data_IF_410965384222
#
_entry.id   IF_410965384222
#
_cell.length_a   1.000
_cell.length_b   1.000
_cell.length_c   1.000
_cell.angle_alpha   90.00
_cell.angle_beta   90.00
_cell.angle_gamma   90.00
#
_symmetry.space_group_name_H-M   'P 1'
#
loop_
_entity.id
_entity.type
_entity.pdbx_description
1 polymer ?
#
# COMPACT_ATOMS: atom_id res chain seq x y z
N UNK A 1 -26.14 6.49 -0.62
CA UNK A 1 -25.95 6.48 -2.09
C UNK A 1 -25.58 8.35 -1.86
N UNK A 2 -26.12 9.11 -2.00
CA UNK A 2 -25.85 10.60 -1.95
C UNK A 2 -24.07 10.92 -1.38
N UNK A 3 -23.50 10.29 0.21
CA UNK A 3 -22.23 10.09 0.28
C UNK A 3 -21.29 9.88 -0.89
N UNK A 4 -21.57 8.95 -1.23
CA UNK A 4 -20.77 8.46 -2.03
C UNK A 4 -20.59 9.17 -3.72
N UNK A 5 -21.57 9.61 -3.95
CA UNK A 5 -21.74 10.46 -5.12
C UNK A 5 -20.91 11.77 -4.69
N UNK A 6 -21.24 12.33 -3.43
CA UNK A 6 -20.29 13.45 -3.02
C UNK A 6 -18.81 13.67 -2.70
N UNK A 7 -18.64 12.44 -2.61
CA UNK A 7 -16.82 11.61 -2.35
C UNK A 7 -16.82 11.81 -3.98
N UNK A 8 -17.04 11.28 -4.67
CA UNK A 8 -16.66 10.86 -6.09
C UNK A 8 -16.84 12.41 -6.96
N UNK A 9 -17.22 13.54 -6.70
CA UNK A 9 -17.27 14.91 -6.76
C UNK A 9 -16.06 15.07 -6.59
N UNK A 10 -16.04 15.51 -5.17
CA UNK A 10 -14.72 15.80 -4.24
C UNK A 10 -13.55 15.16 -4.88
N UNK A 11 -13.63 14.32 -5.14
CA UNK A 11 -12.41 13.52 -6.07
C UNK A 11 -11.91 13.68 -7.44
N UNK A 12 -13.18 13.62 -8.02
CA UNK A 12 -13.28 14.69 -9.34
C UNK A 12 -12.41 15.62 -9.17
N UNK A 13 -13.05 16.74 -8.58
CA UNK A 13 -12.37 18.09 -8.78
C UNK A 13 -11.17 18.68 -8.08
N UNK A 14 -10.55 16.92 -7.85
CA UNK A 14 -9.30 17.13 -6.96
C UNK A 14 -9.02 17.71 -5.77
N UNK A 15 -10.13 17.85 -5.12
CA UNK A 15 -10.47 18.61 -3.62
C UNK A 15 -10.19 17.77 -2.02
N UNK A 16 -9.79 16.39 -2.61
CA UNK A 16 -9.50 15.37 -1.73
C UNK A 16 -8.68 14.19 -2.62
N UNK A 17 -8.23 13.67 -1.85
CA UNK A 17 -7.61 12.39 -2.58
C UNK A 17 -7.84 11.03 -1.50
N UNK A 18 -8.24 9.77 -1.65
CA UNK A 18 -8.45 8.80 -1.06
C UNK A 18 -7.32 7.91 -0.74
N UNK A 19 -6.96 7.84 0.41
CA UNK A 19 -5.54 7.03 0.61
C UNK A 19 -5.79 6.03 1.33
N UNK A 20 -5.28 4.74 1.07
CA UNK A 20 -5.43 3.54 1.98
C UNK A 20 -5.60 3.81 3.32
N UNK A 21 -6.06 2.46 4.02
CA UNK A 21 -5.24 2.56 5.32
C UNK A 21 -4.23 1.75 5.68
N UNK A 22 -3.62 3.18 6.58
CA UNK A 22 -2.24 2.58 6.42
C UNK A 22 -2.19 1.20 8.07
N UNK A 23 -1.45 0.12 7.37
CA UNK A 23 -1.15 -1.03 8.02
C UNK A 23 0.18 -1.68 7.81
N UNK A 24 0.73 -1.96 9.01
CA UNK A 24 2.13 -2.71 8.92
C UNK A 24 2.18 -4.03 8.06
N UNK A 25 1.38 -4.41 8.19
CA UNK A 25 1.43 -5.81 7.21
C UNK A 25 1.13 -5.82 5.44
N UNK A 26 0.95 -4.54 5.09
CA UNK A 26 0.78 -4.04 3.98
C UNK A 26 2.23 -3.78 3.22
N UNK A 27 2.16 -4.01 2.14
CA UNK A 27 3.84 -3.67 1.41
C UNK A 27 3.63 -2.34 0.54
N UNK A 28 4.17 -1.36 0.70
CA UNK A 28 4.56 -0.45 -0.23
C UNK A 28 5.72 -0.64 -1.34
N UNK A 29 5.54 0.31 -2.07
CA UNK A 29 6.52 0.30 -3.62
C UNK A 29 6.81 1.83 -3.86
N UNK A 30 8.15 2.15 -4.04
CA UNK A 30 8.12 3.43 -4.36
C UNK A 30 8.01 3.88 -5.92
N UNK A 31 7.37 5.00 -6.26
CA UNK A 31 7.20 5.00 -7.30
C UNK A 31 7.92 6.54 -8.26
N UNK A 32 8.23 6.06 -9.86
CA UNK A 32 9.11 6.98 -9.99
C UNK A 32 8.68 8.69 -9.76
N UNK A 33 7.69 8.85 -9.35
CA UNK A 33 7.30 10.18 -9.05
C UNK A 33 7.93 11.00 -7.42
N UNK A 34 8.58 9.85 -6.73
CA UNK A 34 9.94 9.95 -5.51
C UNK A 34 10.66 11.29 -6.21
N UNK A 35 11.79 11.38 -7.42
CA UNK A 35 12.23 12.16 -7.65
C UNK A 35 11.48 13.65 -7.67
N UNK A 36 10.52 14.20 -7.63
CA UNK A 36 9.87 15.22 -7.59
C UNK A 36 10.04 15.67 -5.72
N UNK A 37 9.88 15.19 -4.98
CA UNK A 37 10.51 15.43 -3.72
C UNK A 37 11.96 16.04 -3.39
N UNK A 38 12.73 15.43 -4.06
CA UNK A 38 14.37 15.67 -3.83
C UNK A 38 14.20 16.73 -4.60
N UNK A 39 13.53 17.08 -5.84
CA UNK A 39 14.03 18.58 -6.68
C UNK A 39 13.41 19.65 -6.62
N UNK A 40 12.07 19.53 -5.44
CA UNK A 40 11.17 20.49 -5.09
C UNK A 40 11.44 20.79 -3.88
N UNK A 41 12.13 22.08 -3.36
CA UNK A 41 12.75 22.56 -1.95
C UNK A 41 11.32 22.86 -1.08
N UNK A 42 10.12 23.14 -1.77
CA UNK A 42 9.25 23.60 -1.36
C UNK A 42 8.14 22.19 -0.25
N UNK A 43 8.21 20.65 -1.50
CA UNK A 43 7.84 19.79 -0.88
C UNK A 43 9.03 18.76 -0.08
N UNK A 44 10.00 19.25 -0.10
CA UNK A 44 11.24 18.73 0.58
C UNK A 44 10.91 19.47 2.60
N UNK A 45 10.46 20.70 2.52
CA UNK A 45 10.35 20.67 3.76
C UNK A 45 8.60 21.04 4.64
N UNK A 46 7.81 20.42 3.44
CA UNK A 46 6.59 20.11 3.32
C UNK A 46 6.76 18.41 4.47
N UNK A 47 7.96 18.02 3.43
CA UNK A 47 7.69 16.22 3.74
C UNK A 47 8.33 16.19 5.18
N UNK A 48 9.53 17.08 5.37
CA UNK A 48 9.95 17.06 6.67
C UNK A 48 8.93 17.25 8.17
N UNK A 49 8.13 18.71 7.74
CA UNK A 49 7.52 18.93 8.59
C UNK A 49 5.95 17.68 9.63
N UNK A 50 5.85 17.45 8.26
CA UNK A 50 4.76 15.90 7.99
C UNK A 50 4.65 14.73 9.10
N UNK A 51 6.24 14.55 8.12
CA UNK A 51 6.46 12.77 8.49
C UNK A 51 7.40 12.90 10.14
N UNK A 52 8.29 14.11 10.63
CA UNK A 52 8.79 13.98 11.73
C UNK A 52 7.63 13.97 13.43
N UNK A 53 8.21 13.34 13.50
CA UNK A 53 7.13 13.26 15.50
C UNK A 53 7.64 14.35 15.77
N UNK A 54 6.30 14.64 17.00
CA UNK A 54 6.50 15.70 17.33
C UNK A 54 7.25 15.67 18.85
N UNK A 55 8.06 16.71 19.49
CA UNK A 55 8.37 16.63 20.77
C UNK A 55 10.27 16.60 20.61
N UNK A 56 10.49 16.34 19.08
CA UNK A 56 12.11 16.06 19.13
C UNK A 56 12.90 16.61 17.86
N UNK A 57 14.00 16.21 17.49
CA UNK A 57 14.58 16.65 16.05
C UNK A 57 14.23 16.65 15.28
N UNK A 58 14.15 17.52 14.52
CA UNK A 58 13.16 16.81 13.11
C UNK A 58 14.19 16.18 12.23
N UNK A 59 13.22 14.76 11.27
CA UNK A 59 14.17 13.77 10.84
C UNK A 59 15.07 14.38 9.71
N UNK A 60 16.13 13.78 9.14
CA UNK A 60 16.59 14.33 8.06
C UNK A 60 15.90 13.76 6.86
N UNK A 61 15.80 14.81 6.00
CA UNK A 61 15.57 14.33 4.31
C UNK A 61 16.33 13.06 3.43
N UNK A 62 17.36 12.44 4.33
CA UNK A 62 18.19 11.55 3.80
C UNK A 62 17.57 10.32 4.38
N UNK A 63 16.62 10.63 5.42
CA UNK A 63 16.31 9.14 6.39
C UNK A 63 14.77 8.92 5.67
N UNK A 64 14.11 10.12 5.38
CA UNK A 64 12.78 9.88 4.61
C UNK A 64 13.14 9.49 3.64
N UNK A 65 13.63 9.76 2.66
CA UNK A 65 13.81 9.49 1.47
C UNK A 65 14.46 7.81 1.27
N UNK A 66 15.52 7.71 2.21
CA UNK A 66 15.87 6.26 2.39
C UNK A 66 14.87 5.39 2.54
N UNK A 67 14.12 5.30 3.85
CA UNK A 67 12.92 4.83 4.05
C UNK A 67 11.85 4.60 2.67
N UNK A 68 11.69 5.24 2.14
CA UNK A 68 11.08 5.27 0.82
C UNK A 68 11.29 4.62 -0.32
N UNK A 69 13.00 4.77 -0.10
CA UNK A 69 13.53 4.29 -1.43
C UNK A 69 13.60 2.40 -1.33
N UNK A 70 13.90 2.10 0.20
CA UNK A 70 13.81 1.07 0.75
C UNK A 70 12.63 0.14 0.15
N UNK A 71 10.96 0.54 0.04
CA UNK A 71 9.62 -0.10 0.15
C UNK A 71 10.17 -0.59 -1.37
N UNK A 72 10.19 -1.79 -1.28
CA UNK A 72 10.06 -2.51 -2.85
C UNK A 72 9.36 -3.84 -2.53
N UNK A 73 8.94 -4.65 -3.63
CA UNK A 73 8.29 -5.69 -3.52
C UNK A 73 9.25 -7.00 -3.12
N UNK A 74 8.18 -7.99 -2.20
CA UNK A 74 9.04 -8.48 -1.67
C UNK A 74 8.88 -8.50 0.05
N UNK A 75 8.89 -7.07 0.47
CA UNK A 75 9.05 -6.53 2.08
C UNK A 75 7.73 -5.93 2.32
N UNK A 76 7.25 -6.41 3.53
CA UNK A 76 6.11 -5.78 4.31
C UNK A 76 6.85 -4.70 5.14
N UNK A 77 5.80 -3.26 5.33
CA UNK A 77 6.20 -2.20 5.97
C UNK A 77 6.78 -2.34 7.26
N UNK A 78 6.05 -3.49 7.45
CA UNK A 78 6.91 -3.91 9.15
C UNK A 78 8.62 -4.21 8.94
N UNK A 79 8.94 -4.76 7.69
CA UNK A 79 9.80 -5.48 7.35
C UNK A 79 11.15 -4.42 7.34
N UNK A 80 10.86 -3.17 6.83
CA UNK A 80 11.34 -1.86 6.58
C UNK A 80 11.53 -0.96 8.31
N UNK A 81 10.16 -1.47 8.91
CA UNK A 81 10.15 -0.62 10.53
C UNK A 81 11.31 -1.25 10.94
N UNK A 82 11.33 -2.41 11.13
CA UNK A 82 12.60 -3.54 11.54
C UNK A 82 13.69 -3.29 11.22
N UNK A 83 13.88 -2.80 9.80
CA UNK A 83 15.43 -2.61 9.21
C UNK A 83 16.06 -1.09 9.88
N UNK A 84 15.13 0.05 9.66
CA UNK A 84 15.28 1.25 9.64
C UNK A 84 15.49 1.78 11.12
N UNK A 85 14.27 1.25 11.80
CA UNK A 85 14.34 2.09 13.50
C UNK A 85 13.53 3.43 13.65
N UNK A 86 12.44 3.58 12.46
CA UNK A 86 11.70 4.61 12.23
C UNK A 86 12.04 5.61 13.70
N UNK A 87 11.48 5.25 14.59
CA UNK A 87 11.66 5.75 15.88
C UNK A 87 12.95 6.58 16.07
N UNK A 88 14.06 5.85 16.06
CA UNK A 88 15.80 6.07 16.41
C UNK A 88 15.91 7.36 15.70
N UNK A 89 14.96 7.64 14.60
CA UNK A 89 15.55 8.61 13.39
C UNK A 89 14.38 9.96 13.25
N UNK A 90 13.26 9.67 14.52
CA UNK A 90 12.34 10.62 14.95
C UNK A 90 11.24 11.05 13.72
N UNK A 91 11.12 9.61 12.65
CA UNK A 91 10.48 9.47 11.85
C UNK A 91 8.82 8.63 12.25
N UNK A 92 7.91 9.56 12.15
CA UNK A 92 6.46 8.83 12.10
C UNK A 92 6.00 7.97 11.08
N UNK A 93 6.18 6.62 11.04
CA UNK A 93 5.96 5.62 10.42
C UNK A 93 4.53 5.51 9.23
N UNK A 94 3.19 5.87 10.00
CA UNK A 94 1.86 6.58 10.22
C UNK A 94 1.85 7.57 8.92
N UNK A 95 2.14 8.56 9.37
CA UNK A 95 2.91 10.12 8.85
C UNK A 95 3.70 9.62 7.43
N UNK A 96 4.44 9.22 7.45
CA UNK A 96 5.34 9.00 6.23
C UNK A 96 4.76 7.86 5.11
N UNK A 97 4.22 6.65 5.55
CA UNK A 97 3.02 6.01 4.39
C UNK A 97 1.97 7.17 4.00
N UNK A 98 1.37 7.98 4.74
CA UNK A 98 -0.02 8.23 4.62
C UNK A 98 0.53 9.28 3.24
N UNK A 99 1.85 10.22 3.86
CA UNK A 99 2.37 11.72 2.93
C UNK A 99 2.38 10.56 1.74
N UNK A 100 3.37 9.44 1.93
CA UNK A 100 3.65 8.96 0.12
C UNK A 100 2.74 8.50 -0.39
N UNK A 101 1.56 7.96 0.08
CA UNK A 101 0.27 7.70 -0.67
C UNK A 101 -0.28 8.65 -1.50
N UNK A 102 -0.64 9.73 -0.36
CA UNK A 102 -1.68 11.23 -0.84
C UNK A 102 -0.72 11.82 -1.80
N UNK A 103 0.70 12.20 -2.05
CA UNK A 103 1.49 12.45 -3.04
C UNK A 103 1.84 11.33 -4.07
N UNK A 104 1.44 10.15 -4.01
CA UNK A 104 2.09 9.03 -5.03
C UNK A 104 3.46 8.66 -5.15
N UNK A 105 4.32 8.95 -3.84
CA UNK A 105 5.75 8.53 -4.22
C UNK A 105 5.73 7.12 -3.59
N UNK A 106 4.39 6.64 -3.25
CA UNK A 106 4.56 5.27 -3.00
C UNK A 106 3.43 4.73 -3.32
N UNK A 107 3.04 3.48 -3.92
CA UNK A 107 1.90 3.01 -3.37
C UNK A 107 1.73 1.74 -3.00
N UNK A 108 0.73 1.45 -2.65
CA UNK A 108 0.57 -0.10 -1.82
C UNK A 108 0.08 -1.22 -2.93
N UNK A 109 0.94 -2.43 -2.79
CA UNK A 109 0.74 -3.72 -3.68
C UNK A 109 0.38 -4.20 -2.96
N UNK A 110 -0.87 -5.08 -3.90
CA UNK A 110 -2.07 -6.06 -3.59
C UNK A 110 -1.61 -7.00 -4.20
N UNK A 111 -2.32 -8.00 -3.84
CA UNK A 111 -2.32 -9.33 -4.09
C UNK A 111 -3.38 -9.80 -4.93
N UNK A 112 -3.84 -10.15 -6.23
CA UNK A 112 -4.67 -10.76 -6.98
C UNK A 112 -4.27 -12.43 -7.58
N UNK A 113 -5.57 -12.61 -7.16
CA UNK A 113 -5.39 -14.42 -7.42
C UNK A 113 -6.23 -14.56 -9.07
N UNK A 114 -5.33 -15.14 -9.68
CA UNK A 114 -6.05 -15.76 -11.04
C UNK A 114 -6.03 -16.76 -11.19
N UNK A 115 -7.51 -17.58 -11.57
CA UNK A 115 -7.06 -18.80 -12.11
C UNK A 115 -6.91 -19.21 -13.41
N UNK A 116 -5.92 -19.49 -13.71
CA UNK A 116 -5.71 -19.90 -15.42
C UNK A 116 -6.25 -20.25 -16.58
N UNK A 117 -7.17 -21.19 -15.93
CA UNK A 117 -7.62 -21.97 -17.16
C UNK A 117 -9.32 -21.68 -16.49
N UNK A 118 -10.19 -21.84 -17.73
CA UNK A 118 -11.27 -21.13 -16.86
C UNK A 118 -12.44 -22.69 -16.79
N UNK A 119 -11.64 -23.42 -17.85
CA UNK A 119 -12.32 -25.27 -17.10
C UNK A 119 -11.94 -25.86 -15.74
N UNK A 120 -10.85 -25.14 -14.84
CA UNK A 120 -10.11 -25.27 -13.54
C UNK A 120 -10.94 -24.16 -12.79
N UNK A 121 -11.53 -23.26 -12.88
CA UNK A 121 -12.69 -22.36 -11.92
C UNK A 121 -13.75 -23.09 -11.57
N UNK A 122 -14.05 -23.74 -11.94
CA UNK A 122 -15.43 -24.85 -10.58
C UNK A 122 -14.91 -25.79 -9.74
N UNK A 123 -13.21 -26.03 -10.50
CA UNK A 123 -12.89 -27.50 -9.50
C UNK A 123 -11.59 -26.43 -8.20
N UNK A 124 -11.82 -25.11 -8.40
CA UNK A 124 -10.90 -24.06 -7.65
C UNK A 124 -11.94 -23.54 -6.46
N UNK A 125 -11.39 -23.42 -5.09
CA UNK A 125 -12.47 -23.35 -4.38
C UNK A 125 -12.62 -21.20 -4.34
N UNK A 126 -13.27 -21.35 -4.48
CA UNK A 126 -14.09 -19.60 -5.13
C UNK A 126 -13.14 -19.28 -6.03
N UNK A 127 -13.05 -20.20 -6.90
CA UNK A 127 -12.75 -19.92 -8.37
C UNK A 127 -13.17 -18.89 -9.25
N UNK A 128 -14.22 -18.45 -9.28
CA UNK A 128 -14.88 -17.21 -9.47
C UNK A 128 -14.68 -16.15 -8.79
N UNK A 129 -14.06 -15.91 -7.73
CA UNK A 129 -13.65 -14.11 -7.44
C UNK A 129 -11.98 -14.58 -7.81
N UNK A 130 -11.40 -15.12 -8.07
CA UNK A 130 -9.93 -15.26 -8.57
C UNK A 130 -9.81 -15.00 -10.44
N UNK A 131 -10.15 -13.82 -10.76
CA UNK A 131 -10.37 -13.42 -12.09
C UNK A 131 -9.23 -12.16 -12.19
N UNK A 132 -8.62 -12.17 -11.42
CA UNK A 132 -7.49 -10.89 -11.45
C UNK A 132 -8.03 -9.57 -10.86
N UNK A 133 -9.12 -9.30 -10.92
CA UNK A 133 -9.90 -8.02 -11.23
C UNK A 133 -10.11 -7.42 -9.02
N UNK A 134 -10.70 -8.60 -9.02
CA UNK A 134 -10.92 -8.42 -6.61
C UNK A 134 -9.34 -9.23 -5.85
N UNK A 135 -9.05 -7.82 -5.28
CA UNK A 135 -7.93 -8.01 -4.14
C UNK A 135 -8.11 -8.83 -3.19
N UNK A 136 -7.07 -9.75 -2.47
CA UNK A 136 -7.26 -10.47 -1.73
C UNK A 136 -8.29 -9.82 -0.68
N UNK A 137 -7.67 -8.73 0.03
CA UNK A 137 -8.54 -8.31 0.87
C UNK A 137 -9.76 -7.81 0.48
N UNK A 138 -10.32 -7.89 -0.58
CA UNK A 138 -12.00 -7.54 -1.33
C UNK A 138 -12.65 -8.89 -0.92
N UNK A 139 -11.76 -10.17 -1.70
CA UNK A 139 -12.29 -11.35 -1.73
C UNK A 139 -12.37 -11.73 -0.20
N UNK A 140 -11.88 -11.79 0.82
CA UNK A 140 -12.18 -12.10 2.12
C UNK A 140 -13.10 -10.98 2.66
N UNK A 141 -13.75 -10.24 2.33
CA UNK A 141 -14.43 -9.09 2.84
C UNK A 141 -16.10 -9.84 2.10
N UNK A 142 -16.14 -10.37 0.49
CA UNK A 142 -16.64 -11.02 0.48
C UNK A 142 -17.25 -12.54 0.68
N UNK A 143 -16.34 -12.77 1.33
CA UNK A 143 -16.41 -14.80 1.52
C UNK A 143 -16.09 -14.53 3.02
N UNK A 144 -16.19 -13.54 3.77
CA UNK A 144 -16.35 -13.32 5.56
C UNK A 144 -15.22 -14.65 5.55
N UNK A 145 -14.12 -14.68 5.21
CA UNK A 145 -13.23 -15.57 5.25
C UNK A 145 -12.12 -14.72 5.81
N UNK A 146 -10.75 -15.10 6.47
CA UNK A 146 -9.60 -14.62 7.28
C UNK A 146 -8.76 -14.73 6.29
N UNK A 147 -7.77 -13.24 6.26
CA UNK A 147 -6.99 -12.87 4.94
C UNK A 147 -5.88 -13.64 4.73
N UNK A 148 -5.45 -14.51 5.97
CA UNK A 148 -4.56 -15.24 5.53
C UNK A 148 -4.46 -16.70 5.18
N UNK A 149 -5.66 -16.65 5.86
CA UNK A 149 -5.91 -18.64 5.56
C UNK A 149 -6.50 -18.73 4.19
N UNK A 150 -7.23 -17.77 3.75
CA UNK A 150 -7.26 -17.33 2.23
C UNK A 150 -5.95 -17.44 1.65
N UNK A 151 -4.90 -16.68 1.68
CA UNK A 151 -3.62 -16.51 1.29
C UNK A 151 -2.90 -17.96 1.15
N UNK A 152 -3.11 -18.70 1.82
CA UNK A 152 -2.40 -19.95 2.01
C UNK A 152 -3.17 -21.02 1.24
N UNK A 153 -4.34 -20.83 0.95
CA UNK A 153 -5.17 -21.62 0.69
C UNK A 153 -4.42 -21.27 -1.07
N UNK A 154 -4.85 -20.25 -1.74
CA UNK A 154 -4.07 -19.55 -2.76
C UNK A 154 -3.09 -20.05 -3.09
N UNK A 155 -2.25 -20.39 -2.14
CA UNK A 155 -0.78 -20.78 -2.67
C UNK A 155 -0.19 -22.39 -2.23
N UNK A 156 -0.80 -22.79 -1.80
CA UNK A 156 -1.36 -24.16 -1.86
C UNK A 156 -1.71 -24.50 -3.08
N UNK A 157 -2.64 -24.42 -4.10
CA UNK A 157 -2.99 -24.12 -5.84
C UNK A 157 -2.49 -23.82 -6.80
N UNK A 158 -1.54 -25.28 -6.92
CA UNK A 158 -1.15 -24.83 -8.40
C UNK A 158 -1.88 -23.78 -9.84
N UNK A 159 -3.26 -24.19 -9.44
CA UNK A 159 -4.06 -23.63 -10.91
C UNK A 159 -4.36 -22.18 -10.73
N UNK A 160 -3.91 -21.45 -9.50
CA UNK A 160 -4.12 -20.33 -9.35
C UNK A 160 -2.48 -19.37 -9.62
N UNK A 161 -2.53 -18.22 -9.71
CA UNK A 161 -1.47 -17.45 -10.39
C UNK A 161 -1.74 -16.29 -9.46
N UNK A 162 -0.47 -15.55 -8.63
CA UNK A 162 -0.94 -14.32 -7.73
C UNK A 162 -0.38 -13.58 -8.64
N UNK A 163 -1.12 -12.19 -9.09
CA UNK A 163 -0.61 -11.12 -9.87
C UNK A 163 -0.34 -9.89 -8.68
N UNK A 164 0.80 -9.12 -8.63
CA UNK A 164 1.27 -8.30 -7.71
C UNK A 164 0.87 -6.69 -8.14
N UNK A 165 -0.59 -5.86 -8.09
CA UNK A 165 -1.10 -4.99 -8.58
C UNK A 165 -1.04 -3.44 -7.72
#
# INVERSE_FOLDING_TARGET
>A
EVVAACIQNLVYCNAISLVDLFRYSNMYVCTTKIGQLARNKSRYDEAIRAISRPGGPKATFKDIFTMFSAMRQGSRFIDVCLRFNPVSINIDERNLVLYGLANGYIRQLRKYPVVLKEKDVDKTFMGNYYNGLNSLNIISCFTNSDVYQLDEEIERDIRIVSVWK
#
